data_IF_692899822846
#
_entry.id   IF_692899822846
#
_cell.length_a   1.000
_cell.length_b   1.000
_cell.length_c   1.000
_cell.angle_alpha   90.00
_cell.angle_beta   90.00
_cell.angle_gamma   90.00
#
_symmetry.space_group_name_H-M   'P 1'
#
loop_
_entity.id
_entity.type
_entity.pdbx_description
1 polymer ?
#
# COMPACT_ATOMS: atom_id res chain seq x y z
N UNK A 1 59.51 -15.80 -53.01
CA UNK A 1 59.11 -14.37 -53.65
C UNK A 1 57.54 -14.02 -52.75
N UNK A 2 57.05 -12.43 -52.13
CA UNK A 2 56.05 -12.38 -51.62
C UNK A 2 55.45 -13.01 -50.79
N UNK A 3 55.50 -12.59 -49.71
CA UNK A 3 54.64 -11.17 -48.87
C UNK A 3 52.74 -11.89 -48.67
N UNK A 4 52.38 -11.36 -47.46
CA UNK A 4 52.36 -10.44 -46.78
C UNK A 4 51.35 -10.55 -46.11
N UNK A 5 50.74 -9.96 -45.10
CA UNK A 5 49.50 -9.56 -43.83
C UNK A 5 49.71 -9.14 -42.46
N UNK A 6 49.79 -7.80 -42.11
CA UNK A 6 49.51 -7.90 -41.27
C UNK A 6 48.37 -7.22 -40.41
N UNK A 7 47.72 -8.43 -38.79
CA UNK A 7 46.57 -7.99 -38.40
C UNK A 7 46.78 -7.04 -37.56
N UNK A 8 46.38 -5.90 -38.16
CA UNK A 8 46.03 -4.71 -37.35
C UNK A 8 44.75 -4.77 -36.24
N UNK A 9 45.44 -4.98 -34.93
CA UNK A 9 44.47 -5.32 -33.75
C UNK A 9 43.83 -3.93 -33.42
N UNK A 10 42.59 -3.90 -33.49
CA UNK A 10 41.35 -2.63 -33.52
C UNK A 10 41.57 -2.51 -31.79
N UNK A 11 41.46 -1.43 -31.04
CA UNK A 11 41.02 -1.73 -29.57
C UNK A 11 39.65 -1.12 -29.50
N UNK A 12 38.86 -1.79 -29.22
CA UNK A 12 37.63 -1.59 -29.14
C UNK A 12 37.05 -0.70 -28.40
N UNK A 13 37.10 0.59 -28.44
CA UNK A 13 36.56 1.39 -27.66
C UNK A 13 35.71 1.45 -26.40
N UNK A 14 36.29 1.40 -25.74
CA UNK A 14 34.94 1.25 -23.80
C UNK A 14 33.43 1.64 -24.50
N UNK A 15 32.59 0.55 -24.25
CA UNK A 15 31.21 0.58 -24.39
C UNK A 15 30.69 1.08 -22.73
N UNK A 16 30.60 1.93 -22.84
CA UNK A 16 29.27 2.49 -21.96
C UNK A 16 29.28 1.70 -20.50
N UNK A 17 29.79 1.59 -19.12
CA UNK A 17 29.11 1.18 -18.03
C UNK A 17 27.79 2.03 -17.94
N UNK A 18 27.22 1.67 -18.60
CA UNK A 18 25.21 2.13 -18.48
C UNK A 18 24.98 1.17 -17.16
N UNK A 19 25.60 2.03 -15.95
CA UNK A 19 24.90 1.47 -14.78
C UNK A 19 23.43 1.28 -14.89
N UNK A 20 22.70 0.24 -14.81
CA UNK A 20 21.32 0.56 -14.89
C UNK A 20 21.26 1.45 -13.37
N UNK A 21 20.65 2.07 -13.81
CA UNK A 21 19.72 2.95 -11.98
C UNK A 21 19.19 2.09 -11.77
N UNK A 22 19.15 1.60 -10.29
CA UNK A 22 18.11 0.58 -9.83
C UNK A 22 17.01 1.67 -9.37
N UNK A 23 16.46 1.44 -10.86
CA UNK A 23 14.91 2.50 -10.63
C UNK A 23 13.65 1.49 -10.85
N UNK A 24 13.76 0.09 -10.73
CA UNK A 24 12.72 -0.77 -10.82
C UNK A 24 12.21 -1.68 -9.58
N UNK A 25 12.44 -1.10 -8.45
CA UNK A 25 12.42 -1.30 -7.09
C UNK A 25 10.80 -1.02 -6.90
N UNK A 26 10.26 -0.23 -7.24
CA UNK A 26 8.73 0.91 -6.68
C UNK A 26 7.56 0.13 -8.55
N UNK A 27 7.81 -0.44 -8.89
CA UNK A 27 7.14 -0.52 -9.88
C UNK A 27 6.80 -1.46 -10.12
N UNK A 28 5.75 -2.26 -9.14
CA UNK A 28 4.36 -3.13 -9.66
C UNK A 28 4.19 -4.19 -8.44
N UNK A 29 4.25 -3.87 -7.36
CA UNK A 29 3.85 -4.62 -6.57
C UNK A 29 2.32 -4.76 -6.43
N UNK A 30 1.67 -4.99 -7.25
CA UNK A 30 0.12 -5.06 -7.39
C UNK A 30 -0.11 -3.74 -8.08
N UNK A 31 -0.63 -4.12 -9.24
CA UNK A 31 -1.27 -2.94 -10.02
C UNK A 31 -3.14 -2.52 -8.96
N UNK A 32 -3.05 -2.06 -8.02
CA UNK A 32 -3.82 -2.05 -6.71
C UNK A 32 -4.41 -0.56 -7.55
N UNK A 33 -5.80 -0.73 -8.12
CA UNK A 33 -6.58 0.63 -8.50
C UNK A 33 -6.83 0.66 -6.89
N UNK A 34 -6.78 1.68 -6.20
CA UNK A 34 -7.45 1.75 -5.23
C UNK A 34 -8.45 3.00 -5.28
N UNK A 35 -9.61 2.45 -5.23
CA UNK A 35 -10.79 3.63 -5.29
C UNK A 35 -10.66 3.51 -3.39
N UNK A 36 -10.83 4.86 -3.54
CA UNK A 36 -10.77 5.34 -2.78
C UNK A 36 -11.97 5.27 -1.77
N UNK A 37 -11.82 4.62 -0.24
CA UNK A 37 -12.37 4.82 0.63
C UNK A 37 -12.23 3.46 1.90
N UNK A 38 -12.99 3.39 2.62
CA UNK A 38 -13.08 2.39 3.80
C UNK A 38 -13.41 0.88 3.21
N UNK A 39 -12.17 0.16 4.08
CA UNK A 39 -11.81 -1.49 3.88
C UNK A 39 -11.74 -1.75 5.11
N UNK A 40 -12.57 -3.32 5.26
CA UNK A 40 -12.46 -4.37 6.39
C UNK A 40 -11.42 -4.98 6.09
N UNK A 41 -10.29 -4.98 6.52
CA UNK A 41 -9.15 -6.71 6.25
C UNK A 41 -9.80 -7.13 7.72
N UNK A 42 -9.86 -8.74 7.02
CA UNK A 42 -9.65 -9.76 7.59
C UNK A 42 -8.68 -10.38 8.09
N UNK A 43 -7.39 -10.24 7.58
CA UNK A 43 -6.46 -10.45 8.08
C UNK A 43 -5.29 -10.58 6.89
N UNK A 44 -4.23 -10.67 7.43
CA UNK A 44 -2.46 -10.45 5.98
C UNK A 44 -1.80 -11.56 6.36
N UNK A 45 -1.47 -12.08 5.62
CA UNK A 45 -0.78 -13.55 5.04
C UNK A 45 0.73 -13.00 3.92
N UNK A 46 1.59 -13.86 4.52
CA UNK A 46 3.17 -13.77 3.47
C UNK A 46 2.53 -14.65 2.32
N UNK A 47 1.95 -15.22 2.31
CA UNK A 47 1.95 -16.21 0.90
C UNK A 47 0.75 -16.06 0.31
N UNK A 48 0.25 -16.25 -0.73
CA UNK A 48 -1.18 -15.88 -1.64
C UNK A 48 -2.10 -17.59 -1.19
N UNK A 49 -1.86 -18.58 -1.22
CA UNK A 49 -2.07 -19.96 -0.88
C UNK A 49 -2.80 -20.13 0.34
N UNK A 50 -2.34 -19.08 1.36
CA UNK A 50 -2.59 -18.53 3.02
C UNK A 50 -4.30 -17.63 3.13
N UNK A 51 -3.56 -16.65 1.95
CA UNK A 51 -4.39 -15.48 1.93
C UNK A 51 -5.89 -16.67 1.46
N UNK A 52 -5.85 -17.17 0.14
CA UNK A 52 -6.86 -18.08 -0.77
C UNK A 52 -7.65 -19.09 0.26
N UNK A 53 -7.25 -19.81 1.33
CA UNK A 53 -7.73 -20.28 2.29
C UNK A 53 -8.22 -19.45 2.91
N UNK A 54 -7.71 -18.72 3.57
CA UNK A 54 -8.70 -17.73 4.26
C UNK A 54 -9.95 -17.30 4.26
N UNK A 55 -9.54 -16.63 2.57
CA UNK A 55 -11.03 -15.96 1.90
C UNK A 55 -11.91 -16.97 1.80
N UNK A 56 -11.54 -18.35 1.51
CA UNK A 56 -12.71 -19.51 1.60
C UNK A 56 -13.77 -19.34 2.98
N UNK A 57 -12.62 -19.25 3.82
CA UNK A 57 -13.15 -19.60 5.44
C UNK A 57 -13.90 -18.34 5.40
N UNK A 58 -13.36 -17.19 5.29
CA UNK A 58 -14.38 -15.83 5.12
C UNK A 58 -15.67 -16.07 4.39
N UNK A 59 -15.65 -16.20 2.88
CA UNK A 59 -17.01 -16.01 2.41
C UNK A 59 -17.61 -17.48 2.70
N UNK A 60 -17.32 -18.52 3.69
CA UNK A 60 -18.04 -19.66 4.28
C UNK A 60 -18.78 -19.09 5.17
N UNK A 61 -18.83 -18.28 5.55
CA UNK A 61 -19.13 -17.50 6.93
C UNK A 61 -20.02 -16.16 6.46
N UNK A 62 -20.36 -16.19 5.34
CA UNK A 62 -21.36 -15.33 4.56
C UNK A 62 -21.22 -13.76 3.65
N UNK A 63 -19.61 -13.73 4.29
CA UNK A 63 -18.77 -12.19 3.92
C UNK A 63 -17.97 -12.62 2.28
N UNK A 64 -19.32 -12.64 1.52
CA UNK A 64 -19.08 -13.02 -0.05
C UNK A 64 -18.67 -12.21 -1.05
N UNK A 65 -18.13 -10.91 -0.46
CA UNK A 65 -17.32 -9.91 -1.55
C UNK A 65 -15.88 -9.76 -0.32
N UNK A 66 -15.48 -10.58 0.45
CA UNK A 66 -14.17 -11.01 0.54
C UNK A 66 -13.21 -11.20 -0.70
N UNK A 67 -12.33 -10.16 -0.98
CA UNK A 67 -11.22 -10.44 -1.99
C UNK A 67 -9.66 -10.01 -1.31
N UNK A 68 -9.06 -10.84 -2.39
CA UNK A 68 -7.24 -10.70 -1.83
C UNK A 68 -6.91 -9.74 -2.52
N UNK A 69 -6.53 -8.84 -1.88
CA UNK A 69 -5.05 -7.53 -2.44
C UNK A 69 -3.59 -8.10 -2.11
N UNK A 70 -2.80 -8.10 -2.95
CA UNK A 70 -1.85 -8.07 -3.09
C UNK A 70 -1.14 -6.94 -2.80
N UNK A 71 -0.15 -7.16 -1.86
CA UNK A 71 1.39 -6.05 -1.50
C UNK A 71 2.16 -6.45 -1.96
N UNK A 72 2.85 -5.33 -1.38
CA UNK A 72 4.47 -5.32 -2.10
C UNK A 72 5.21 -6.66 -1.00
N UNK A 73 4.63 -6.71 0.23
CA UNK A 73 5.30 -7.44 1.21
C UNK A 73 4.14 -8.95 1.80
N UNK A 74 2.72 -8.78 2.00
CA UNK A 74 2.12 -9.74 2.06
C UNK A 74 0.81 -9.44 0.99
N UNK A 75 -0.15 -10.48 1.14
CA UNK A 75 -1.46 -10.71 1.04
C UNK A 75 -2.39 -10.14 2.22
N UNK A 76 -3.24 -9.19 1.53
CA UNK A 76 -4.67 -8.84 2.29
C UNK A 76 -5.96 -9.51 1.85
N UNK A 77 -7.13 -9.95 3.14
CA UNK A 77 -8.08 -10.68 2.73
C UNK A 77 -9.22 -9.10 3.13
N UNK A 78 -9.78 -8.46 2.36
CA UNK A 78 -9.98 -7.19 2.53
C UNK A 78 -11.63 -7.23 1.69
N UNK A 79 -12.70 -6.71 2.51
CA UNK A 79 -13.96 -6.38 1.64
C UNK A 79 -13.89 -4.67 1.42
N UNK A 80 -14.10 -4.39 0.31
CA UNK A 80 -13.82 -3.21 -0.29
C UNK A 80 -15.39 -2.62 -0.87
N UNK A 81 -15.28 -0.97 -0.65
CA UNK A 81 -16.66 -0.66 -1.18
C UNK A 81 -17.24 -0.56 0.28
N UNK A 82 -16.96 0.03 1.40
CA UNK A 82 -18.11 0.38 2.45
C UNK A 82 -17.98 2.08 2.52
N UNK A 83 -18.99 2.45 2.27
CA UNK A 83 -19.21 3.85 2.54
C UNK A 83 -19.16 5.01 3.09
N UNK A 84 -19.66 3.90 4.60
CA UNK A 84 -19.77 4.80 5.86
C UNK A 84 -19.08 4.12 6.51
N UNK A 85 -18.66 5.22 7.78
CA UNK A 85 -18.07 4.52 9.05
C UNK A 85 -18.80 3.19 9.50
N UNK A 86 -20.17 3.81 9.87
CA UNK A 86 -21.25 2.97 10.12
C UNK A 86 -21.41 1.58 9.72
N UNK A 87 -21.29 1.92 8.83
CA UNK A 87 -21.60 0.37 8.16
C UNK A 87 -20.06 -0.35 8.15
N UNK A 88 -18.99 -0.17 8.49
CA UNK A 88 -17.80 -0.96 8.43
C UNK A 88 -17.36 -1.44 10.47
N UNK A 89 -18.69 -0.56 10.93
CA UNK A 89 -18.49 -0.59 12.22
C UNK A 89 -19.47 -1.80 12.64
N UNK A 90 -20.44 -1.89 11.81
CA UNK A 90 -21.61 -2.94 11.77
C UNK A 90 -20.88 -4.74 11.77
N UNK A 91 -20.64 -3.87 10.05
CA UNK A 91 -19.77 -5.74 9.83
C UNK A 91 -18.09 -5.55 10.40
N UNK A 92 -17.66 -5.24 10.97
CA UNK A 92 -16.77 -5.09 11.87
C UNK A 92 -17.48 -6.10 13.07
N UNK A 93 -18.45 -5.54 13.47
CA UNK A 93 -19.16 -5.99 15.07
C UNK A 93 -20.10 -7.89 14.50
N UNK A 94 -20.36 -7.78 13.18
CA UNK A 94 -20.71 -9.12 12.44
C UNK A 94 -19.62 -9.81 12.62
N UNK A 95 -18.21 -9.94 12.01
CA UNK A 95 -17.16 -10.30 11.55
C UNK A 95 -16.58 -10.62 12.91
N UNK A 96 -16.80 -10.06 14.20
CA UNK A 96 -15.90 -10.37 15.14
C UNK A 96 -17.22 -11.61 16.13
N UNK A 97 -18.74 -11.99 15.68
CA UNK A 97 -19.58 -12.50 16.28
C UNK A 97 -18.81 -13.94 15.72
N UNK A 98 -18.62 -13.97 14.65
CA UNK A 98 -18.16 -14.66 13.26
C UNK A 98 -16.48 -15.69 13.53
N UNK A 99 -16.01 -14.74 15.09
CA UNK A 99 -14.78 -15.15 15.52
C UNK A 99 -13.96 -14.58 14.08
N UNK A 100 -14.18 -13.44 13.59
CA UNK A 100 -12.48 -12.46 13.08
C UNK A 100 -12.30 -11.62 13.86
N UNK A 101 -11.05 -11.14 13.57
CA UNK A 101 -10.44 -10.08 14.32
C UNK A 101 -10.27 -9.16 12.76
N UNK A 102 -11.28 -8.57 12.56
CA UNK A 102 -11.27 -7.65 11.69
C UNK A 102 -10.74 -6.21 12.18
N UNK A 103 -10.46 -5.58 10.96
CA UNK A 103 -9.92 -4.34 11.31
C UNK A 103 -10.41 -3.30 9.58
N UNK A 104 -10.86 -1.95 10.52
CA UNK A 104 -11.03 -0.89 9.66
C UNK A 104 -10.22 -0.07 8.92
N UNK A 105 -9.69 -0.23 7.99
CA UNK A 105 -8.69 0.74 7.02
C UNK A 105 -9.17 1.46 6.25
N UNK A 106 -8.35 3.14 6.32
CA UNK A 106 -8.75 3.85 5.54
C UNK A 106 -7.50 3.69 4.22
N UNK A 107 -8.10 3.64 2.91
CA UNK A 107 -7.59 3.64 1.99
C UNK A 107 -7.46 5.14 1.05
N UNK A 108 -6.42 5.81 1.34
CA UNK A 108 -6.02 7.10 0.50
C UNK A 108 -5.55 6.61 -0.78
N UNK A 109 -6.56 6.90 -1.61
CA UNK A 109 -5.66 6.84 -3.21
C UNK A 109 -4.57 7.64 -3.51
N UNK A 110 -3.64 6.77 -4.14
CA UNK A 110 -2.58 7.21 -4.41
C UNK A 110 -2.94 9.05 -5.34
N UNK A 111 -2.58 10.11 -4.98
CA UNK A 111 -2.37 10.97 -5.77
C UNK A 111 -2.45 10.88 -7.35
N UNK A 112 -3.25 10.40 -8.38
CA UNK A 112 -2.87 10.39 -9.71
C UNK A 112 -2.72 11.63 -10.56
N UNK A 113 -1.52 11.85 -10.75
CA UNK A 113 -1.20 12.99 -11.54
C UNK A 113 -2.30 13.46 -12.26
N UNK A 114 -3.64 14.11 -11.94
CA UNK A 114 -4.39 14.68 -12.71
C UNK A 114 -5.90 14.60 -11.92
N UNK A 115 -5.82 15.74 -10.93
CA UNK A 115 -6.57 16.81 -10.46
C UNK A 115 -5.87 17.67 -9.62
N UNK A 116 -5.59 18.73 -10.11
CA UNK A 116 -5.65 20.20 -9.31
C UNK A 116 -6.74 20.61 -8.79
N UNK A 117 -7.01 20.81 -7.59
CA UNK A 117 -7.80 21.36 -7.00
C UNK A 117 -9.13 19.89 -6.20
N UNK A 118 -8.98 19.80 -5.36
CA UNK A 118 -9.48 20.26 -4.17
C UNK A 118 -9.10 19.53 -2.77
N UNK A 119 -8.18 20.32 -2.41
CA UNK A 119 -7.75 20.21 -0.82
C UNK A 119 -7.45 21.41 0.26
N UNK A 120 -8.67 21.65 0.39
CA UNK A 120 -8.84 22.66 1.56
C UNK A 120 -10.53 22.96 1.76
N UNK A 121 -11.16 21.48 2.65
CA UNK A 121 -12.01 22.08 3.93
C UNK A 121 -11.62 20.76 4.77
N UNK A 122 -11.97 20.97 6.24
CA UNK A 122 -12.31 20.07 7.33
C UNK A 122 -10.38 19.93 7.53
N UNK A 123 -9.88 20.78 8.48
CA UNK A 123 -9.26 20.58 9.55
C UNK A 123 -10.10 21.12 11.02
N UNK A 124 -10.75 20.53 11.95
CA UNK A 124 -11.30 20.80 12.87
C UNK A 124 -9.97 21.10 13.81
N UNK A 125 -9.98 22.75 14.54
CA UNK A 125 -8.95 22.22 15.52
C UNK A 125 -8.81 21.76 16.53
N UNK A 126 -7.21 21.59 16.64
CA UNK A 126 -6.60 21.37 18.27
C UNK A 126 -7.36 21.91 19.09
N UNK A 127 -7.57 21.19 20.34
CA UNK A 127 -8.08 22.12 21.61
C UNK A 127 -7.81 20.77 22.16
N UNK A 128 -6.35 20.40 23.13
CA UNK A 128 -6.12 20.31 24.86
C UNK A 128 -5.07 19.83 25.34
N UNK A 129 -5.10 21.06 25.98
CA UNK A 129 -3.69 20.00 26.98
C UNK A 129 -2.28 20.22 26.71
N UNK A 130 -1.12 20.65 27.59
CA UNK A 130 -0.88 21.00 28.78
C UNK A 130 0.17 21.73 29.12
N UNK A 131 0.27 22.86 29.96
CA UNK A 131 1.14 23.81 30.62
C UNK A 131 2.37 23.02 31.31
N UNK A 132 3.78 23.81 31.48
CA UNK A 132 3.95 23.61 32.59
C UNK A 132 4.86 25.90 33.11
N UNK A 133 4.94 25.96 34.59
CA UNK A 133 5.06 27.90 34.38
C UNK A 133 6.13 27.90 34.14
N UNK A 134 6.66 29.21 34.05
CA UNK A 134 7.90 30.08 33.51
C UNK A 134 7.90 30.66 35.27
N UNK A 135 9.04 30.47 35.35
CA UNK A 135 10.14 30.76 37.14
C UNK A 135 10.11 31.78 36.87
N UNK A 136 9.81 33.01 37.32
CA UNK A 136 10.06 34.41 37.08
C UNK A 136 10.88 35.03 38.72
N UNK A 137 12.41 35.18 38.21
CA UNK A 137 13.56 35.62 38.67
C UNK A 137 13.39 37.25 38.98
N UNK A 138 13.32 37.64 39.96
CA UNK A 138 13.50 39.27 40.54
C UNK A 138 14.69 39.62 40.34
N UNK A 139 15.34 40.53 40.17
CA UNK A 139 16.72 41.30 40.66
C UNK A 139 15.87 42.67 41.26
#
# INVERSE_FOLDING_TARGET
MLAGLLAVSIPSLGLSKSRPRAAHADQACGRVEFVSGLEAVFGRFKTHQQALTFRSQVTGRGFVNANIIEGCNEFRVVIRGIDTFDIGVDLQGEARREGFAVTLECIQAKPGRSSSAIAAIASPATRSSTTPPQRVSRA
#
